data_IF_156355213071
#
_entry.id   IF_156355213071
#
_cell.length_a   1.000
_cell.length_b   1.000
_cell.length_c   1.000
_cell.angle_alpha   90.00
_cell.angle_beta   90.00
_cell.angle_gamma   90.00
#
_symmetry.space_group_name_H-M   'P 1'
#
loop_
_entity.id
_entity.type
_entity.pdbx_description
1 polymer ?
#
# COMPACT_ATOMS: atom_id res chain seq x y z
N UNK A 1 -11.44 -5.56 0.24
CA UNK A 1 -9.98 -5.88 0.23
C UNK A 1 -10.14 -6.90 -1.51
N UNK A 2 -9.68 -6.64 -2.05
CA UNK A 2 -9.86 -7.46 -3.68
C UNK A 2 -8.82 -8.71 -2.94
N UNK A 3 -9.52 -10.19 -3.62
CA UNK A 3 -8.56 -11.29 -2.99
C UNK A 3 -7.37 -11.65 -4.29
N UNK A 4 -6.26 -12.13 -3.74
CA UNK A 4 -5.06 -12.04 -4.43
C UNK A 4 -4.52 -12.72 -5.68
N UNK A 5 -5.41 -13.55 -5.87
CA UNK A 5 -5.66 -14.64 -6.90
C UNK A 5 -6.68 -13.78 -8.49
N UNK A 6 -7.55 -12.98 -7.79
CA UNK A 6 -8.04 -11.85 -8.91
C UNK A 6 -7.55 -10.79 -9.41
N UNK A 7 -6.54 -10.30 -8.57
CA UNK A 7 -5.45 -9.45 -8.72
C UNK A 7 -5.00 -9.79 -9.92
N UNK A 8 -4.01 -11.17 -9.33
CA UNK A 8 -3.06 -11.52 -10.36
C UNK A 8 -3.82 -11.98 -11.49
N UNK A 9 -4.88 -12.93 -11.82
CA UNK A 9 -5.54 -13.15 -12.69
C UNK A 9 -5.59 -11.81 -13.86
N UNK A 10 -6.25 -11.03 -13.45
CA UNK A 10 -6.38 -9.43 -14.35
C UNK A 10 -4.86 -9.01 -14.92
N UNK A 11 -3.93 -8.97 -13.75
CA UNK A 11 -2.70 -8.48 -14.31
C UNK A 11 -2.25 -9.14 -15.44
N UNK A 12 -2.10 -10.89 -15.34
CA UNK A 12 -1.60 -11.86 -16.43
C UNK A 12 -2.77 -12.04 -17.58
N UNK A 13 -4.07 -11.24 -17.31
CA UNK A 13 -4.82 -11.51 -18.79
C UNK A 13 -4.58 -10.59 -19.59
N UNK A 14 -3.73 -9.34 -19.22
CA UNK A 14 -3.25 -8.01 -20.01
C UNK A 14 -1.94 -8.73 -20.66
N UNK A 15 -1.55 -9.33 -20.15
CA UNK A 15 -0.34 -9.55 -20.74
C UNK A 15 -0.43 -10.68 -21.50
N UNK A 16 -1.55 -12.09 -21.18
CA UNK A 16 -1.26 -13.63 -21.64
C UNK A 16 -0.19 -14.24 -21.03
N UNK A 17 -0.90 -15.27 -20.90
CA UNK A 17 -0.49 -15.91 -19.71
C UNK A 17 0.74 -16.98 -20.46
N UNK A 18 1.02 -16.88 -21.98
CA UNK A 18 2.27 -17.15 -22.18
C UNK A 18 3.29 -16.62 -22.52
N UNK A 19 3.74 -15.34 -22.28
CA UNK A 19 4.69 -14.33 -21.89
C UNK A 19 4.70 -14.48 -20.50
N UNK A 20 3.87 -14.31 -19.03
CA UNK A 20 3.88 -14.76 -18.11
C UNK A 20 5.09 -15.91 -17.84
N UNK A 21 4.07 -16.99 -18.77
CA UNK A 21 5.21 -18.40 -18.07
C UNK A 21 6.12 -18.40 -18.98
N UNK A 22 6.75 -17.98 -19.66
CA UNK A 22 8.27 -17.56 -20.67
C UNK A 22 9.20 -16.98 -19.80
N UNK A 23 8.59 -15.81 -19.37
CA UNK A 23 9.34 -14.95 -18.38
C UNK A 23 9.80 -15.25 -16.75
N UNK A 24 8.78 -16.07 -16.43
CA UNK A 24 8.93 -16.90 -15.11
C UNK A 24 9.25 -18.05 -15.39
N UNK A 25 9.85 -18.62 -15.97
CA UNK A 25 10.35 -20.36 -16.66
C UNK A 25 9.58 -21.07 -15.73
N UNK A 26 8.35 -21.27 -16.07
CA UNK A 26 7.09 -21.80 -15.26
C UNK A 26 6.09 -22.69 -16.57
N UNK A 27 5.79 -23.42 -16.06
CA UNK A 27 4.04 -23.99 -16.71
C UNK A 27 2.90 -22.73 -16.39
N UNK A 28 2.39 -22.89 -18.12
CA UNK A 28 1.11 -22.21 -17.58
C UNK A 28 0.36 -22.52 -17.12
N UNK A 29 -0.16 -24.01 -16.96
CA UNK A 29 -0.36 -24.52 -15.28
C UNK A 29 -0.69 -24.04 -14.26
N UNK A 30 0.97 -23.95 -13.47
CA UNK A 30 1.11 -23.22 -12.63
C UNK A 30 0.79 -21.90 -12.37
N UNK A 31 0.82 -20.97 -13.48
CA UNK A 31 0.21 -19.64 -13.28
C UNK A 31 -1.35 -20.03 -13.54
N UNK A 32 -2.14 -20.34 -13.88
CA UNK A 32 -3.74 -20.66 -13.73
C UNK A 32 -3.70 -21.21 -12.35
N UNK A 33 -2.82 -21.73 -11.47
CA UNK A 33 -3.39 -22.41 -10.27
C UNK A 33 -2.65 -21.12 -9.36
N UNK A 34 -2.19 -20.07 -9.57
CA UNK A 34 -1.97 -19.15 -8.91
C UNK A 34 -3.47 -18.29 -9.21
N UNK A 35 -4.36 -18.27 -10.17
CA UNK A 35 -5.44 -17.23 -10.53
C UNK A 35 -6.24 -17.67 -10.05
N UNK A 36 -6.33 -19.38 -9.18
CA UNK A 36 -7.77 -19.86 -9.32
C UNK A 36 -8.05 -19.46 -7.43
N UNK A 37 -9.08 -19.46 -6.60
CA UNK A 37 -9.09 -19.83 -5.77
C UNK A 37 -8.39 -20.22 -4.29
N UNK A 38 -7.57 -20.05 -3.92
CA UNK A 38 -6.89 -21.32 -2.77
C UNK A 38 -8.18 -21.90 -2.12
N UNK A 39 -7.83 -22.95 -2.33
CA UNK A 39 -8.67 -24.44 -1.81
C UNK A 39 -8.19 -24.03 -0.02
N UNK A 40 -9.10 -24.40 0.83
CA UNK A 40 -8.69 -24.53 2.07
C UNK A 40 -7.56 -25.68 2.87
N UNK A 41 -7.38 -26.26 1.67
CA UNK A 41 -6.66 -27.60 1.70
C UNK A 41 -4.89 -27.55 1.49
N UNK A 42 -4.99 -26.44 1.06
CA UNK A 42 -3.54 -25.59 0.67
C UNK A 42 -3.29 -25.58 2.24
N UNK A 43 -2.28 -26.80 3.39
CA UNK A 43 -1.51 -26.33 3.79
C UNK A 43 0.26 -25.91 3.41
N UNK A 44 0.30 -25.22 3.88
CA UNK A 44 1.71 -24.09 3.51
C UNK A 44 2.76 -25.69 3.74
N UNK A 45 2.63 -26.83 4.16
CA UNK A 45 3.51 -28.12 3.89
C UNK A 45 3.62 -28.55 2.81
N UNK A 46 2.27 -28.36 2.15
CA UNK A 46 2.05 -29.47 1.01
C UNK A 46 2.72 -29.29 -1.00
N UNK A 47 3.09 -27.78 -0.98
CA UNK A 47 3.30 -27.21 -2.42
C UNK A 47 4.03 -25.61 -2.44
N UNK A 48 5.41 -26.11 -1.97
CA UNK A 48 6.69 -25.36 -2.00
C UNK A 48 5.92 -24.81 -3.98
N UNK A 49 5.73 -23.57 -4.56
CA UNK A 49 5.74 -23.35 -5.36
C UNK A 49 4.14 -22.93 -6.09
N UNK A 50 3.01 -23.94 -5.91
CA UNK A 50 1.51 -23.29 -5.89
C UNK A 50 1.14 -22.80 -5.41
N UNK A 51 1.59 -21.55 -4.09
CA UNK A 51 0.70 -20.75 -3.52
C UNK A 51 1.42 -19.50 -4.42
N UNK A 52 -0.12 -18.80 -4.26
CA UNK A 52 -0.21 -17.79 -5.11
C UNK A 52 1.32 -16.71 -4.64
N UNK A 53 2.13 -16.14 -5.44
CA UNK A 53 2.94 -15.32 -5.43
C UNK A 53 2.57 -14.27 -4.31
N UNK A 54 1.97 -13.35 -4.65
CA UNK A 54 1.16 -12.20 -3.71
C UNK A 54 0.48 -12.76 -2.07
N UNK A 55 0.47 -13.73 -1.79
CA UNK A 55 -0.05 -14.58 -0.63
C UNK A 55 1.26 -14.73 -0.31
N UNK A 56 2.22 -15.67 -0.95
CA UNK A 56 3.93 -15.45 -0.12
C UNK A 56 4.09 -14.02 0.34
N UNK A 57 4.17 -13.31 -0.40
CA UNK A 57 4.82 -11.69 0.11
C UNK A 57 3.66 -11.46 1.16
N UNK A 58 2.76 -11.64 1.83
CA UNK A 58 1.79 -11.15 2.26
C UNK A 58 1.95 -12.08 3.98
N UNK A 59 2.65 -13.33 3.47
CA UNK A 59 2.83 -14.19 4.38
C UNK A 59 4.05 -13.72 5.15
N UNK A 60 4.92 -13.60 4.33
CA UNK A 60 6.29 -13.18 4.90
C UNK A 60 6.36 -11.94 5.77
N UNK A 61 5.39 -10.80 5.50
CA UNK A 61 4.73 -9.96 6.15
C UNK A 61 4.19 -10.35 7.89
N UNK A 62 3.10 -11.00 7.87
CA UNK A 62 2.47 -11.44 8.26
C UNK A 62 3.93 -12.46 9.53
N UNK A 63 4.90 -12.96 9.43
CA UNK A 63 5.49 -13.88 10.10
C UNK A 63 6.60 -13.14 10.69
N UNK A 64 7.26 -12.23 9.87
CA UNK A 64 8.43 -10.65 10.02
C UNK A 64 7.97 -9.67 11.05
N UNK A 65 6.65 -9.09 10.40
CA UNK A 65 5.90 -7.75 10.86
C UNK A 65 6.82 -6.75 10.65
N UNK A 66 7.72 -7.20 9.33
CA UNK A 66 8.54 -6.08 8.59
C UNK A 66 7.98 -5.29 7.52
N UNK A 67 7.66 -4.16 7.67
CA UNK A 67 7.08 -2.77 7.09
C UNK A 67 7.96 -2.54 5.54
N UNK A 68 9.68 -2.91 5.72
CA UNK A 68 10.25 -3.01 4.51
C UNK A 68 9.78 -3.88 3.32
N UNK A 69 8.96 -5.15 3.70
CA UNK A 69 8.98 -5.76 2.49
C UNK A 69 7.65 -5.44 1.88
N UNK A 70 6.58 -4.52 2.32
CA UNK A 70 6.04 -3.61 1.61
C UNK A 70 5.96 -2.59 0.98
N UNK A 71 7.36 -1.78 1.52
CA UNK A 71 7.60 -0.98 1.13
C UNK A 71 8.64 -0.74 -0.56
N UNK A 72 9.35 -2.27 -0.06
CA UNK A 72 10.18 -2.32 -1.24
C UNK A 72 9.20 -2.73 -2.87
N UNK A 73 8.54 -3.60 -2.55
CA UNK A 73 7.06 -3.56 -3.43
C UNK A 73 6.68 -2.53 -4.14
N UNK A 74 6.61 -1.78 -3.03
CA UNK A 74 5.69 -0.40 -3.35
C UNK A 74 6.63 0.32 -4.25
N UNK A 75 7.38 0.71 -4.28
CA UNK A 75 9.28 1.47 -4.49
C UNK A 75 9.04 0.87 -6.13
N UNK A 76 8.76 -0.61 -6.51
CA UNK A 76 8.85 -0.99 -7.89
C UNK A 76 8.28 -0.77 -8.89
N UNK A 77 7.14 0.01 -7.94
CA UNK A 77 6.06 0.74 -8.90
C UNK A 77 6.33 2.59 -8.95
N UNK A 78 7.66 3.23 -8.38
CA UNK A 78 8.22 4.51 -7.72
C UNK A 78 6.93 4.85 -6.75
N UNK A 79 6.53 4.22 -6.20
CA UNK A 79 5.94 4.23 -4.74
C UNK A 79 5.93 4.02 -3.42
N UNK A 80 5.36 4.96 -2.40
CA UNK A 80 5.46 4.31 -1.48
C UNK A 80 4.12 3.82 -0.91
N UNK A 81 4.30 3.21 0.12
CA UNK A 81 3.08 2.69 1.46
C UNK A 81 2.75 3.20 2.39
N UNK A 82 1.36 4.44 2.45
CA UNK A 82 0.88 4.76 3.57
C UNK A 82 -0.01 4.30 4.38
N UNK A 83 0.53 3.92 5.79
CA UNK A 83 -0.29 3.21 6.72
C UNK A 83 -1.68 3.87 7.12
N UNK A 84 -2.90 3.12 6.94
CA UNK A 84 -3.75 3.70 7.12
C UNK A 84 -4.35 4.26 8.51
N UNK A 85 -5.11 5.16 8.78
CA UNK A 85 -4.61 5.58 10.36
C UNK A 85 -5.88 4.90 10.83
N UNK A 86 -5.36 4.13 12.36
CA UNK A 86 -6.26 3.66 13.15
C UNK A 86 -7.49 4.59 13.35
N UNK A 87 -8.28 3.87 12.85
CA UNK A 87 -10.01 4.87 13.18
C UNK A 87 -10.72 4.19 14.43
N UNK A 88 -10.63 4.40 15.62
CA UNK A 88 -11.74 4.15 16.78
C UNK A 88 -13.38 4.17 16.20
N UNK A 89 -14.21 3.14 16.31
CA UNK A 89 -15.26 3.31 15.90
C UNK A 89 -16.20 3.90 16.02
N UNK A 90 -15.71 5.11 17.41
CA UNK A 90 -16.58 6.19 18.03
C UNK A 90 -16.60 7.53 18.20
N UNK A 91 -16.04 7.88 17.00
CA UNK A 91 -16.04 9.29 16.23
C UNK A 91 -16.44 9.48 14.98
N UNK A 92 -16.91 8.55 14.49
CA UNK A 92 -17.61 8.93 12.43
C UNK A 92 -17.97 10.40 12.08
N UNK A 93 -18.85 10.83 13.19
CA UNK A 93 -19.84 12.20 12.33
C UNK A 93 -19.00 13.60 13.08
N UNK A 94 -18.03 13.68 13.76
CA UNK A 94 -17.33 14.84 15.02
C UNK A 94 -16.52 14.89 14.19
N UNK A 95 -15.66 13.90 13.55
CA UNK A 95 -14.39 14.05 12.79
C UNK A 95 -13.89 14.45 11.58
N UNK A 96 -15.21 14.49 10.31
CA UNK A 96 -14.86 14.86 9.32
C UNK A 96 -14.53 16.13 9.24
N UNK A 97 -15.34 17.16 10.02
CA UNK A 97 -14.47 18.86 10.27
C UNK A 97 -13.57 19.12 10.64
N UNK A 98 -12.76 18.25 11.82
CA UNK A 98 -11.91 18.07 12.58
C UNK A 98 -10.58 18.33 11.86
N UNK A 99 -10.88 16.75 10.70
CA UNK A 99 -10.04 16.56 9.51
C UNK A 99 -9.50 17.04 8.71
N UNK A 100 -10.59 18.17 8.32
CA UNK A 100 -10.14 18.66 7.35
C UNK A 100 -9.42 20.45 7.82
N UNK A 101 -9.46 20.53 9.31
CA UNK A 101 -9.02 21.76 9.68
C UNK A 101 -7.52 20.91 9.71
N UNK A 102 -7.64 20.07 10.32
CA UNK A 102 -5.99 19.04 10.45
C UNK A 102 -5.54 18.78 9.17
N UNK A 103 -6.21 18.45 7.69
CA UNK A 103 -5.10 18.36 6.81
C UNK A 103 -4.61 19.68 6.26
N UNK A 104 -5.62 20.99 6.55
CA UNK A 104 -4.98 22.51 5.80
C UNK A 104 -3.60 22.88 6.90
N UNK A 105 -4.04 22.22 8.38
CA UNK A 105 -3.14 22.49 9.29
C UNK A 105 -1.73 21.58 8.89
N UNK A 106 -1.53 20.76 8.61
CA UNK A 106 -0.63 19.70 8.36
C UNK A 106 -0.09 19.83 6.56
N UNK A 107 -0.73 20.43 6.19
CA UNK A 107 -0.51 21.02 4.66
C UNK A 107 0.71 22.36 4.83
N UNK A 108 -0.17 23.03 5.44
CA UNK A 108 0.77 23.93 5.77
C UNK A 108 1.92 24.28 6.61
N UNK A 109 1.95 22.87 7.53
CA UNK A 109 3.31 22.77 8.23
C UNK A 109 4.63 22.23 7.18
N UNK A 110 4.08 21.25 6.87
CA UNK A 110 4.77 20.28 5.59
C UNK A 110 5.33 21.65 4.30
N UNK A 111 4.18 22.78 4.24
CA UNK A 111 4.93 23.98 3.37
C UNK A 111 5.80 24.95 4.34
N UNK A 112 5.69 25.21 5.35
CA UNK A 112 6.70 25.67 5.99
C UNK A 112 7.95 25.22 6.02
N UNK A 113 7.48 23.77 6.29
CA UNK A 113 9.30 23.11 6.45
C UNK A 113 10.09 22.91 4.83
N UNK A 114 9.40 22.86 4.19
CA UNK A 114 9.76 22.93 2.48
C UNK A 114 10.32 24.66 2.53
N UNK A 115 9.56 25.26 2.78
CA UNK A 115 10.04 26.71 2.81
C UNK A 115 11.15 26.89 3.48
N UNK A 116 11.51 26.84 4.89
CA UNK A 116 12.68 26.97 5.63
C UNK A 116 13.76 26.36 4.72
N UNK A 117 13.58 24.76 4.38
CA UNK A 117 14.75 24.22 3.81
C UNK A 117 15.13 25.07 2.48
N UNK A 118 14.12 25.67 1.76
CA UNK A 118 14.71 26.73 0.67
C UNK A 118 15.46 27.78 0.99
N UNK A 119 14.82 27.96 2.09
CA UNK A 119 15.36 29.54 2.38
C UNK A 119 16.68 29.60 2.96
N UNK A 120 17.50 28.71 4.18
CA UNK A 120 18.42 28.67 4.23
C UNK A 120 19.93 28.11 3.37
N UNK A 121 20.03 27.81 1.70
CA UNK A 121 21.22 27.85 1.20
C UNK A 121 20.65 27.23 -0.11
N UNK A 122 19.49 27.32 -0.64
CA UNK A 122 18.88 26.93 -1.76
C UNK A 122 19.01 25.76 -2.10
N UNK A 123 19.70 25.06 -1.16
CA UNK A 123 19.65 23.40 -1.54
C UNK A 123 18.67 22.78 -0.36
N UNK A 124 17.84 21.59 -0.92
CA UNK A 124 17.85 20.83 0.31
C UNK A 124 18.72 19.76 0.61
N UNK A 125 18.98 19.60 2.01
CA UNK A 125 19.80 18.46 2.50
C UNK A 125 19.19 17.27 2.29
N UNK A 126 19.60 16.46 2.55
CA UNK A 126 19.27 15.04 2.33
C UNK A 126 18.25 14.73 3.83
N UNK A 127 18.69 15.30 4.91
CA UNK A 127 17.79 15.46 5.99
C UNK A 127 16.84 16.33 6.18
N UNK A 128 16.88 17.11 5.44
CA UNK A 128 15.34 18.07 5.42
C UNK A 128 14.31 16.86 4.13
N UNK A 129 15.24 16.09 2.82
CA UNK A 129 13.96 15.65 1.86
C UNK A 129 13.52 14.50 2.69
N UNK A 130 14.55 13.75 3.78
CA UNK A 130 13.49 12.81 5.19
C UNK A 130 12.46 13.45 5.61
N UNK A 131 12.53 14.79 6.48
CA UNK A 131 11.77 15.61 6.94
C UNK A 131 10.60 15.97 6.34
N UNK A 132 10.84 16.35 5.16
CA UNK A 132 9.58 16.56 3.89
C UNK A 132 8.80 15.37 3.79
N UNK A 133 9.77 14.65 3.20
CA UNK A 133 9.04 12.49 3.19
C UNK A 133 8.44 12.32 4.64
N UNK A 134 8.94 13.01 5.69
CA UNK A 134 7.62 12.13 6.33
C UNK A 134 6.46 12.90 6.61
N UNK A 135 6.90 14.38 6.93
CA UNK A 135 5.33 15.15 6.68
C UNK A 135 4.79 15.17 5.74
N UNK A 136 4.82 14.45 4.72
CA UNK A 136 4.18 14.09 3.52
C UNK A 136 3.55 12.82 3.52
N UNK A 137 4.33 11.79 3.90
CA UNK A 137 3.72 10.84 4.32
C UNK A 137 2.44 11.18 5.77
N UNK A 138 2.55 11.91 6.68
CA UNK A 138 1.26 12.23 7.21
C UNK A 138 0.19 12.63 6.81
N UNK A 139 0.48 13.59 6.33
CA UNK A 139 -0.47 14.80 5.13
C UNK A 139 -1.29 13.26 4.75
N UNK A 140 -0.66 12.51 3.87
CA UNK A 140 -1.38 11.69 2.92
C UNK A 140 -2.23 10.25 3.96
N UNK A 141 -1.20 10.17 5.43
CA UNK A 141 -2.09 9.25 6.19
C UNK A 141 -3.78 9.88 6.53
N UNK A 142 -3.44 11.56 6.69
CA UNK A 142 -4.92 11.98 7.28
C UNK A 142 -5.61 12.20 6.40
N UNK A 143 -5.58 12.62 5.01
CA UNK A 143 -6.46 12.21 4.00
C UNK A 143 -7.37 11.10 3.43
N UNK A 144 -6.26 9.78 3.69
CA UNK A 144 -6.62 8.67 3.37
C UNK A 144 -7.82 8.05 4.32
N UNK A 145 -7.27 8.72 5.86
CA UNK A 145 -8.49 8.57 6.87
C UNK A 145 -10.11 9.12 6.38
N UNK A 146 -9.98 10.10 6.11
CA UNK A 146 -11.18 10.79 5.57
C UNK A 146 -11.48 9.89 4.35
N UNK A 147 -11.20 9.79 3.47
CA UNK A 147 -11.69 8.88 1.96
C UNK A 147 -12.05 7.67 2.93
N UNK A 148 -11.48 6.68 3.74
CA UNK A 148 -12.30 5.98 4.21
C UNK A 148 -13.62 6.09 5.37
N UNK A 149 -14.01 7.82 5.84
CA UNK A 149 -15.32 7.86 6.14
C UNK A 149 -15.92 7.90 5.70
N UNK A 150 -15.42 8.48 3.97
CA UNK A 150 -16.23 8.37 3.40
C UNK A 150 -16.97 7.59 3.05
N UNK A 151 -15.80 6.08 2.05
CA UNK A 151 -16.66 4.66 2.07
C UNK A 151 -17.16 4.25 2.92
N UNK A 152 -17.05 4.80 4.07
CA UNK A 152 -17.66 3.60 5.14
C UNK A 152 -19.61 4.18 5.26
N UNK A 153 -20.04 4.80 4.53
CA UNK A 153 -21.18 5.30 4.71
C UNK A 153 -21.99 5.61 5.52
N UNK A 154 -21.43 6.18 6.55
CA UNK A 154 -21.79 6.80 7.19
C UNK A 154 -21.41 8.53 7.12
N UNK A 155 -22.30 8.81 6.27
CA UNK A 155 -22.73 10.19 5.65
C UNK A 155 -24.48 10.06 6.03
N UNK A 156 -25.05 10.58 7.08
CA UNK A 156 -26.53 10.90 7.34
C UNK A 156 -26.85 12.34 7.54
#
# INVERSE_FOLDING_TARGET
MKESHKVLKEAIDKVGIKQVSTQFNISTALIYKWCENPSPAVSYKEASGTVNPLDRIKTIYDITQDINIINWVCQAADGYFVENPKVSRSDTDAKVMVNMQSIIKEFSETLATISESYNDDKKISLNEAEAIRKEWEDLKRVAESFVRACESGKFK
#
